data_IF_835029084465
#
_entry.id   IF_835029084465
#
_cell.length_a   1.000
_cell.length_b   1.000
_cell.length_c   1.000
_cell.angle_alpha   90.00
_cell.angle_beta   90.00
_cell.angle_gamma   90.00
#
_symmetry.space_group_name_H-M   'P 1'
#
loop_
_entity.id
_entity.type
_entity.pdbx_description
1 polymer ?
#
# COMPACT_ATOMS: atom_id res chain seq x y z
N UNK A 1 6.80 -97.70 -17.06
CA UNK A 1 5.74 -96.68 -16.62
C UNK A 1 6.57 -95.43 -16.25
N UNK A 2 6.73 -94.59 -16.92
CA UNK A 2 7.19 -93.24 -16.83
C UNK A 2 6.38 -92.33 -15.51
N UNK A 3 6.70 -91.68 -14.44
CA UNK A 3 6.18 -91.25 -13.88
C UNK A 3 6.29 -89.94 -14.73
N UNK A 4 4.99 -89.46 -14.29
CA UNK A 4 4.02 -87.59 -14.79
C UNK A 4 5.14 -86.83 -15.09
N UNK A 5 5.80 -86.57 -15.67
CA UNK A 5 6.79 -85.15 -15.43
C UNK A 5 6.14 -84.05 -14.20
N UNK A 6 6.76 -83.21 -13.49
CA UNK A 6 6.43 -82.46 -13.07
C UNK A 6 6.36 -81.04 -13.56
N UNK A 7 4.33 -81.25 -13.01
CA UNK A 7 3.50 -79.81 -13.81
C UNK A 7 4.42 -78.87 -13.12
N UNK A 8 4.81 -77.58 -14.45
CA UNK A 8 5.20 -76.10 -13.79
C UNK A 8 3.59 -75.13 -13.78
N UNK A 9 3.99 -74.17 -12.96
CA UNK A 9 2.77 -73.83 -12.58
C UNK A 9 2.18 -72.94 -13.77
N UNK A 10 1.28 -72.49 -14.05
CA UNK A 10 0.83 -71.62 -15.12
C UNK A 10 1.96 -70.05 -15.04
N UNK A 11 1.71 -69.46 -16.56
CA UNK A 11 2.84 -68.57 -16.61
C UNK A 11 1.52 -67.35 -15.97
N UNK A 12 2.12 -66.11 -15.52
CA UNK A 12 1.52 -64.98 -14.62
C UNK A 12 1.48 -65.30 -13.22
N UNK A 13 1.65 -67.02 -13.11
CA UNK A 13 1.88 -67.62 -11.37
C UNK A 13 2.90 -66.52 -10.79
N UNK A 14 2.16 -65.67 -9.55
CA UNK A 14 3.37 -64.56 -8.44
C UNK A 14 3.90 -65.91 -8.24
N UNK A 15 5.34 -65.89 -8.71
CA UNK A 15 6.34 -66.72 -7.54
C UNK A 15 7.31 -65.93 -6.26
N UNK A 16 7.44 -64.68 -7.07
CA UNK A 16 8.24 -64.06 -5.65
C UNK A 16 6.85 -62.50 -5.27
N UNK A 17 6.61 -62.09 -4.44
CA UNK A 17 5.86 -61.00 -4.06
C UNK A 17 6.94 -59.93 -3.84
N UNK A 18 6.38 -59.23 -4.48
CA UNK A 18 7.34 -57.59 -4.08
C UNK A 18 7.61 -57.48 -2.77
N UNK A 19 8.60 -56.71 -2.60
CA UNK A 19 9.02 -56.52 -1.37
C UNK A 19 8.99 -55.09 -0.90
N UNK A 20 8.17 -54.48 -1.88
CA UNK A 20 8.26 -52.55 -1.85
C UNK A 20 7.51 -52.08 -3.07
N UNK A 21 7.46 -50.82 -2.97
CA UNK A 21 6.96 -50.01 -3.93
C UNK A 21 7.74 -49.71 -4.94
N UNK A 22 9.11 -50.44 -4.65
CA UNK A 22 10.34 -49.92 -5.51
C UNK A 22 10.25 -51.57 -6.10
N UNK A 23 9.58 -52.57 -5.91
CA UNK A 23 10.11 -53.78 -6.50
C UNK A 23 9.04 -54.25 -7.45
N UNK A 24 9.32 -55.05 -7.98
CA UNK A 24 7.96 -55.61 -8.96
C UNK A 24 7.83 -57.46 -8.56
N UNK A 25 6.58 -57.66 -8.76
CA UNK A 25 6.75 -58.98 -8.40
C UNK A 25 7.05 -59.99 -9.52
N UNK A 26 7.86 -60.75 -9.34
CA UNK A 26 7.70 -61.93 -10.15
C UNK A 26 6.68 -62.97 -10.27
N UNK A 27 6.55 -63.18 -11.78
CA UNK A 27 5.87 -63.91 -12.20
C UNK A 27 6.60 -65.56 -13.16
N UNK A 28 5.86 -66.55 -12.51
CA UNK A 28 6.26 -67.93 -13.57
C UNK A 28 6.52 -67.07 -15.13
N UNK A 29 7.06 -68.03 -15.90
CA UNK A 29 6.84 -67.85 -17.85
C UNK A 29 6.37 -69.09 -17.60
N UNK A 30 5.63 -70.23 -17.11
CA UNK A 30 5.18 -71.34 -17.57
C UNK A 30 6.51 -71.88 -18.27
N UNK A 31 7.42 -71.68 -18.13
CA UNK A 31 8.14 -72.97 -18.82
C UNK A 31 9.83 -73.17 -17.94
N UNK A 32 9.77 -72.13 -17.25
CA UNK A 32 10.96 -72.49 -15.89
C UNK A 32 10.63 -73.13 -14.76
N UNK A 33 11.15 -74.17 -13.95
CA UNK A 33 10.84 -74.58 -12.66
C UNK A 33 11.47 -73.54 -11.39
N UNK A 34 12.20 -72.95 -11.72
CA UNK A 34 12.83 -71.42 -10.85
C UNK A 34 11.84 -70.04 -11.43
N UNK A 35 11.67 -69.31 -10.63
CA UNK A 35 11.22 -68.11 -10.67
C UNK A 35 12.39 -67.26 -11.02
N UNK A 36 11.71 -66.39 -11.88
CA UNK A 36 12.81 -65.17 -12.20
C UNK A 36 13.76 -64.55 -11.35
N UNK A 37 14.77 -64.02 -11.50
CA UNK A 37 15.62 -63.00 -10.96
C UNK A 37 14.89 -61.90 -10.35
N UNK A 38 14.92 -61.37 -9.28
CA UNK A 38 14.91 -60.91 -8.26
C UNK A 38 15.30 -59.06 -8.88
N UNK A 39 13.69 -58.71 -9.10
CA UNK A 39 14.38 -57.39 -10.08
C UNK A 39 13.70 -56.08 -9.49
N UNK A 40 14.05 -55.46 -8.62
CA UNK A 40 14.07 -54.06 -8.66
C UNK A 40 13.54 -52.89 -9.57
N UNK A 41 11.89 -52.23 -9.35
CA UNK A 41 11.67 -51.22 -10.63
C UNK A 41 12.88 -50.38 -11.02
N UNK A 42 13.15 -50.01 -12.24
CA UNK A 42 13.88 -48.91 -12.77
C UNK A 42 14.54 -47.66 -11.92
N UNK A 43 15.63 -47.59 -11.64
CA UNK A 43 16.19 -46.19 -10.87
C UNK A 43 15.33 -45.11 -11.89
N UNK A 44 14.59 -43.94 -11.05
CA UNK A 44 13.93 -42.92 -11.47
C UNK A 44 12.79 -42.95 -11.39
N UNK A 45 12.28 -44.32 -11.10
CA UNK A 45 10.61 -44.85 -10.88
C UNK A 45 10.12 -44.09 -9.81
N UNK A 46 8.78 -43.28 -9.83
CA UNK A 46 8.58 -42.53 -8.99
C UNK A 46 7.36 -43.61 -8.12
N UNK A 47 7.91 -43.47 -7.17
CA UNK A 47 7.61 -44.55 -5.90
C UNK A 47 6.74 -43.99 -5.03
N UNK A 48 6.79 -42.92 -4.78
CA UNK A 48 5.69 -41.49 -4.28
C UNK A 48 5.74 -40.51 -4.64
N UNK A 49 4.39 -40.20 -5.65
CA UNK A 49 4.00 -38.89 -5.90
C UNK A 49 4.15 -37.90 -4.56
N UNK A 50 4.51 -36.45 -5.28
CA UNK A 50 4.04 -35.35 -4.52
C UNK A 50 2.96 -35.07 -4.27
N UNK A 51 2.40 -34.70 -2.87
CA UNK A 51 1.28 -34.85 -2.70
C UNK A 51 0.54 -33.14 -2.95
N UNK A 52 1.00 -32.68 -3.60
CA UNK A 52 0.72 -31.74 -4.50
C UNK A 52 0.35 -30.11 -3.39
N UNK A 53 0.77 -29.90 -2.01
CA UNK A 53 0.63 -29.13 -1.74
C UNK A 53 1.80 -28.45 -1.23
N UNK A 54 2.65 -28.24 -2.03
CA UNK A 54 3.25 -26.77 -2.26
C UNK A 54 5.36 -27.61 -2.26
N UNK A 55 4.84 -28.04 -0.99
CA UNK A 55 6.62 -27.92 -0.58
C UNK A 55 6.72 -30.02 -0.06
N UNK A 56 6.03 -30.39 -1.24
CA UNK A 56 6.56 -31.82 -1.17
C UNK A 56 7.62 -32.03 -2.41
N UNK A 57 8.33 -32.94 -2.23
CA UNK A 57 9.11 -33.75 -3.87
C UNK A 57 8.57 -35.30 -3.92
N UNK A 58 8.32 -35.44 -5.23
CA UNK A 58 7.97 -37.13 -5.52
C UNK A 58 9.43 -38.12 -5.48
N UNK A 59 9.45 -39.28 -4.58
CA UNK A 59 10.40 -39.59 -4.61
C UNK A 59 10.38 -40.80 -5.27
N UNK A 60 11.94 -41.21 -6.13
CA UNK A 60 11.93 -41.84 -7.08
C UNK A 60 12.94 -43.30 -6.56
N UNK A 61 12.50 -44.44 -7.35
CA UNK A 61 13.31 -45.20 -6.72
C UNK A 61 14.64 -45.55 -7.02
N UNK A 62 15.48 -45.64 -6.16
CA UNK A 62 17.52 -45.91 -6.24
C UNK A 62 17.84 -46.84 -6.54
N UNK A 63 17.42 -48.13 -7.03
CA UNK A 63 18.09 -49.00 -6.75
C UNK A 63 17.80 -50.23 -5.49
N UNK A 64 16.77 -49.72 -4.36
CA UNK A 64 16.28 -50.53 -3.29
C UNK A 64 14.87 -50.98 -3.57
N UNK A 65 14.30 -51.72 -3.22
CA UNK A 65 12.73 -52.57 -2.87
C UNK A 65 12.16 -51.40 -2.52
N UNK A 66 12.55 -50.78 -1.35
CA UNK A 66 12.09 -49.72 -1.21
C UNK A 66 12.06 -48.83 -1.07
N UNK A 67 10.71 -47.52 -1.52
CA UNK A 67 11.05 -46.15 -1.77
C UNK A 67 11.39 -45.29 -0.52
N UNK A 68 12.70 -44.35 -1.34
CA UNK A 68 13.29 -42.75 -0.47
C UNK A 68 12.61 -42.94 0.95
N UNK A 69 12.85 -42.33 2.38
CA UNK A 69 12.13 -41.50 3.07
C UNK A 69 11.43 -40.54 2.44
N UNK A 70 10.35 -40.01 2.75
CA UNK A 70 9.54 -38.98 2.32
C UNK A 70 10.43 -38.09 2.51
N UNK A 71 10.18 -36.93 1.68
CA UNK A 71 11.42 -35.60 1.66
C UNK A 71 11.03 -34.45 1.23
N UNK A 72 10.99 -33.36 1.95
CA UNK A 72 10.47 -31.68 1.37
C UNK A 72 11.26 -31.09 0.63
N UNK A 73 10.86 -30.18 -0.02
CA UNK A 73 11.59 -29.71 -0.72
C UNK A 73 12.30 -28.86 0.24
N UNK A 74 14.01 -28.26 -0.63
CA UNK A 74 14.57 -27.60 0.79
C UNK A 74 14.11 -26.18 1.26
N UNK A 75 14.29 -25.95 2.55
CA UNK A 75 14.39 -24.41 3.02
C UNK A 75 14.82 -23.27 2.23
N UNK A 76 13.29 -22.62 2.33
CA UNK A 76 13.88 -21.35 1.62
C UNK A 76 13.48 -21.73 0.01
N UNK A 77 12.74 -22.89 -0.05
CA UNK A 77 12.25 -22.87 -1.88
C UNK A 77 10.52 -22.30 -1.33
N UNK A 78 10.47 -21.03 -2.74
CA UNK A 78 9.37 -20.13 -2.97
C UNK A 78 8.07 -21.54 -3.24
N UNK A 79 6.87 -21.75 -2.70
CA UNK A 79 6.06 -22.67 -2.83
C UNK A 79 5.08 -21.49 -3.49
N UNK A 80 5.05 -20.69 -3.04
CA UNK A 80 3.80 -19.60 -3.06
C UNK A 80 4.12 -18.17 -3.57
N UNK A 81 4.49 -17.87 -4.90
CA UNK A 81 5.01 -16.41 -5.19
C UNK A 81 4.17 -15.44 -4.31
N UNK A 82 4.83 -13.91 -3.78
CA UNK A 82 3.67 -12.73 -3.87
C UNK A 82 2.90 -12.80 -5.45
N UNK A 83 1.45 -11.54 -4.94
CA UNK A 83 0.73 -11.37 -6.01
C UNK A 83 1.55 -10.19 -6.83
N UNK A 84 2.59 -9.70 -6.21
CA UNK A 84 2.71 -8.14 -7.02
C UNK A 84 2.43 -7.10 -6.59
N UNK A 85 0.93 -7.24 -5.36
CA UNK A 85 0.17 -5.82 -5.50
C UNK A 85 0.70 -5.41 -3.99
N UNK A 86 2.08 -5.37 -3.62
CA UNK A 86 2.40 -4.78 -2.74
C UNK A 86 2.47 -5.12 -1.35
N UNK A 87 1.58 -5.65 -0.89
CA UNK A 87 1.09 -6.62 0.06
C UNK A 87 1.09 -7.65 0.71
N UNK A 88 1.59 -8.34 -0.52
CA UNK A 88 1.73 -9.91 -0.22
C UNK A 88 3.44 -10.39 -0.17
N UNK A 89 3.45 -11.25 1.12
CA UNK A 89 4.82 -11.39 0.68
C UNK A 89 4.90 -13.50 -0.35
N UNK A 90 5.90 -13.64 -0.61
CA UNK A 90 6.36 -14.88 -1.11
C UNK A 90 6.62 -15.75 0.02
N UNK A 91 5.49 -17.23 0.51
CA UNK A 91 5.96 -18.20 0.98
C UNK A 91 6.83 -19.03 0.92
N UNK A 92 7.54 -19.51 1.73
CA UNK A 92 8.84 -20.27 1.41
C UNK A 92 8.71 -21.63 2.57
N UNK A 93 9.11 -22.42 2.10
CA UNK A 93 9.39 -24.61 2.37
C UNK A 93 10.22 -23.90 3.87
N UNK A 94 9.92 -24.35 4.65
CA UNK A 94 10.85 -24.70 6.15
C UNK A 94 12.02 -26.15 6.05
N UNK A 95 11.73 -27.05 5.17
CA UNK A 95 12.40 -28.00 4.53
C UNK A 95 12.12 -29.24 5.46
N UNK A 96 10.48 -28.96 6.10
CA UNK A 96 10.41 -30.16 6.83
C UNK A 96 8.60 -30.59 6.97
N UNK A 97 7.88 -29.93 6.68
CA UNK A 97 6.67 -29.60 6.06
C UNK A 97 6.25 -29.62 4.64
N UNK A 98 5.41 -30.60 4.25
CA UNK A 98 5.29 -30.91 2.91
C UNK A 98 4.28 -30.26 2.33
N UNK A 99 3.52 -29.47 3.51
CA UNK A 99 2.32 -28.56 2.77
C UNK A 99 3.26 -26.72 2.78
N UNK A 100 3.15 -26.00 1.77
CA UNK A 100 3.50 -24.87 1.97
C UNK A 100 2.48 -23.85 3.08
N UNK A 101 3.48 -23.32 3.71
CA UNK A 101 2.86 -22.09 5.05
C UNK A 101 1.17 -21.22 3.81
N UNK A 102 0.41 -20.92 5.16
CA UNK A 102 -0.73 -20.56 4.92
C UNK A 102 -0.23 -19.14 4.25
N UNK A 103 -1.02 -18.20 3.70
CA UNK A 103 -0.44 -17.42 2.45
C UNK A 103 -0.74 -16.03 3.71
N UNK A 104 0.67 -15.51 3.99
CA UNK A 104 0.78 -14.23 4.58
C UNK A 104 1.16 -12.65 4.14
N UNK A 105 0.45 -12.19 4.56
CA UNK A 105 0.85 -10.84 4.37
C UNK A 105 2.00 -10.32 4.82
N UNK A 106 2.68 -8.57 4.37
CA UNK A 106 3.35 -7.65 4.97
C UNK A 106 2.58 -7.60 6.47
N UNK A 107 3.70 -6.99 7.32
CA UNK A 107 3.15 -6.48 8.99
C UNK A 107 1.84 -5.57 8.61
N UNK A 108 1.07 -5.49 9.02
CA UNK A 108 0.38 -4.17 9.02
C UNK A 108 1.03 -2.95 9.95
N UNK A 109 0.80 -1.70 8.98
CA UNK A 109 1.75 -0.10 9.09
C UNK A 109 2.49 -0.27 8.11
N UNK A 110 2.99 -1.43 7.33
CA UNK A 110 3.54 -1.20 6.41
C UNK A 110 3.85 -0.62 5.11
N UNK A 111 3.85 0.31 4.42
CA UNK A 111 3.85 1.20 3.53
C UNK A 111 4.02 0.23 2.40
N UNK A 112 3.02 0.14 1.51
CA UNK A 112 2.76 -0.09 0.59
C UNK A 112 2.92 0.65 -0.82
N UNK A 113 2.21 1.71 -0.79
CA UNK A 113 2.60 2.79 -1.79
C UNK A 113 3.14 4.15 -0.92
N UNK A 114 4.09 4.33 -1.03
CA UNK A 114 4.26 5.77 -0.85
C UNK A 114 3.45 7.60 -1.04
N UNK A 115 2.83 8.30 -0.30
CA UNK A 115 2.61 9.35 -0.82
C UNK A 115 3.31 10.37 -1.58
N UNK A 116 2.83 10.40 -3.31
CA UNK A 116 3.37 11.22 -4.19
C UNK A 116 3.20 12.64 -3.90
N UNK A 117 2.78 13.28 -3.50
CA UNK A 117 2.58 14.49 -2.66
C UNK A 117 2.05 15.27 -1.75
N UNK A 118 1.91 16.07 -1.73
CA UNK A 118 1.10 16.51 -0.15
C UNK A 118 -0.16 16.46 0.17
N UNK A 119 -1.01 16.61 -1.00
CA UNK A 119 -2.19 15.90 -1.36
C UNK A 119 -2.41 14.46 -1.87
N UNK A 120 -1.60 13.75 -1.37
CA UNK A 120 -1.67 12.30 -1.30
C UNK A 120 -1.58 11.46 -0.46
N UNK A 121 -2.57 10.55 -0.05
CA UNK A 121 -1.62 9.52 1.25
C UNK A 121 -1.56 8.08 1.05
N UNK A 122 -0.46 8.45 2.13
CA UNK A 122 0.16 7.22 1.86
C UNK A 122 -0.39 5.83 1.69
N UNK A 123 -0.64 4.60 1.25
CA UNK A 123 -1.31 3.15 1.23
C UNK A 123 -0.60 2.44 2.19
N UNK A 124 -1.27 1.68 3.26
CA UNK A 124 -0.74 0.80 4.46
C UNK A 124 -1.30 -0.35 4.20
N UNK A 125 -0.58 -1.42 4.37
CA UNK A 125 -0.82 -2.66 4.95
C UNK A 125 -1.59 -2.75 5.94
N UNK A 126 -2.80 -3.77 6.30
CA UNK A 126 -3.43 -3.97 7.03
C UNK A 126 -3.04 -5.53 7.75
N UNK A 127 -2.03 -5.68 7.41
CA UNK A 127 -1.28 -7.37 7.58
C UNK A 127 -2.63 -8.55 6.89
N UNK A 128 -3.21 -8.40 5.62
CA UNK A 128 -3.65 -9.09 5.32
C UNK A 128 -2.72 -9.41 3.36
N UNK A 129 -2.89 -10.70 2.84
CA UNK A 129 -1.79 -10.89 2.03
C UNK A 129 -2.58 -10.68 0.40
N UNK A 130 -3.44 -8.92 1.25
CA UNK A 130 -4.31 -8.79 -0.17
C UNK A 130 -3.27 -7.70 -1.18
N UNK A 131 -3.92 -7.32 -1.99
CA UNK A 131 -3.16 -6.26 -2.66
C UNK A 131 -3.21 -4.46 -1.97
N UNK A 132 -2.31 -3.77 -2.09
CA UNK A 132 -2.01 -2.78 -1.42
C UNK A 132 -3.54 -1.62 -1.67
N UNK A 133 -4.14 -0.73 -0.55
CA UNK A 133 -4.92 -0.36 -0.84
C UNK A 133 -5.38 0.83 -1.98
N UNK A 134 -6.15 1.23 -2.41
CA UNK A 134 -6.87 1.59 -3.98
C UNK A 134 -6.06 3.39 -3.72
N UNK A 135 -5.79 3.68 -4.83
CA UNK A 135 -5.00 5.19 -4.57
C UNK A 135 -5.81 5.94 -4.04
N UNK A 136 -5.60 6.58 -2.90
CA UNK A 136 -6.30 7.72 -1.94
C UNK A 136 -5.53 8.95 -2.20
N UNK A 137 -6.25 9.96 -2.20
CA UNK A 137 -6.31 11.90 -2.29
C UNK A 137 -6.51 11.89 -0.68
N UNK A 138 -6.06 12.76 -0.83
CA UNK A 138 -6.25 13.83 0.39
C UNK A 138 -7.58 14.48 0.48
N UNK A 139 -8.47 14.13 1.64
CA UNK A 139 -9.89 15.05 1.38
C UNK A 139 -9.82 16.39 0.63
N UNK A 140 -10.90 16.78 -0.16
CA UNK A 140 -10.84 18.22 -0.95
C UNK A 140 -11.45 19.06 0.38
N UNK A 141 -10.95 20.19 -0.01
CA UNK A 141 -10.44 21.92 0.85
C UNK A 141 -9.80 21.05 1.91
N UNK A 142 -9.25 19.94 2.33
CA UNK A 142 -8.09 20.21 3.04
C UNK A 142 -6.61 21.38 2.45
N UNK A 143 -6.31 22.07 3.97
CA UNK A 143 -5.45 23.20 3.04
C UNK A 143 -4.01 22.51 2.99
N UNK A 144 -3.54 22.46 2.04
CA UNK A 144 -2.60 22.27 1.42
C UNK A 144 -1.01 23.59 1.64
N UNK A 145 -1.48 24.56 1.01
CA UNK A 145 -0.68 25.64 1.56
C UNK A 145 -1.78 26.39 2.33
N UNK A 146 -0.79 27.07 3.88
CA UNK A 146 -1.66 28.25 4.67
C UNK A 146 -1.58 29.56 3.48
N UNK A 147 -2.26 30.46 3.65
CA UNK A 147 -2.43 31.66 3.25
C UNK A 147 -0.87 32.10 3.83
N UNK A 148 -0.09 33.03 3.16
CA UNK A 148 0.82 33.51 3.42
C UNK A 148 0.77 34.78 4.12
N UNK A 149 -0.34 35.70 3.36
CA UNK A 149 -0.66 37.02 4.11
C UNK A 149 -2.06 37.47 3.46
N UNK A 150 -2.91 38.36 4.26
CA UNK A 150 -4.15 38.85 4.12
C UNK A 150 -4.73 38.79 2.56
N UNK A 151 -3.53 39.08 1.38
CA UNK A 151 -3.63 39.18 0.10
C UNK A 151 -3.72 37.83 -0.50
N UNK A 152 -3.12 36.93 0.34
CA UNK A 152 -2.56 35.27 -0.27
C UNK A 152 -3.91 34.43 -0.07
N UNK A 153 -4.29 33.60 -1.29
CA UNK A 153 -5.31 32.42 -1.16
C UNK A 153 -4.82 31.38 -0.03
N UNK A 154 -5.54 30.58 0.45
CA UNK A 154 -5.02 29.23 1.14
C UNK A 154 -5.25 28.16 0.26
N UNK A 155 -4.25 27.72 -0.54
CA UNK A 155 -4.21 26.43 -1.84
C UNK A 155 -5.42 24.88 -0.61
N UNK A 156 -6.00 24.62 -1.29
CA UNK A 156 -6.83 23.29 -0.58
C UNK A 156 -6.57 22.20 -1.70
N UNK A 157 -6.02 21.11 -0.79
CA UNK A 157 -6.40 20.15 -2.12
C UNK A 157 -8.28 19.98 -2.60
N UNK A 158 -7.91 19.16 -3.79
CA UNK A 158 -9.22 19.03 -4.53
C UNK A 158 -9.93 17.63 -4.79
N UNK A 159 -8.74 16.61 -3.62
CA UNK A 159 -9.70 15.70 -3.83
C UNK A 159 -9.31 14.61 -4.52
N UNK A 160 -8.38 14.63 -5.89
CA UNK A 160 -8.24 13.87 -6.73
C UNK A 160 -6.96 14.20 -7.11
N UNK A 161 -5.94 15.12 -7.45
CA UNK A 161 -4.80 15.23 -7.34
C UNK A 161 -3.60 14.81 -6.11
N UNK A 162 -2.76 14.63 -6.67
CA UNK A 162 -1.63 14.52 -5.63
C UNK A 162 -0.61 15.98 -5.08
N UNK A 163 -1.09 17.00 -6.02
CA UNK A 163 -0.29 18.24 -5.49
C UNK A 163 -0.91 19.30 -5.33
N UNK A 164 -0.71 20.18 -4.39
CA UNK A 164 -1.61 21.11 -3.68
C UNK A 164 -1.63 22.10 -5.31
N UNK A 165 -2.80 22.72 -5.43
CA UNK A 165 -3.01 23.85 -6.59
C UNK A 165 -2.37 24.72 -6.72
N UNK A 166 -1.52 25.60 -7.36
CA UNK A 166 -1.03 26.60 -7.97
C UNK A 166 -0.90 27.74 -6.55
N UNK A 167 -0.12 28.27 -6.12
CA UNK A 167 -0.45 29.46 -5.35
C UNK A 167 -0.73 30.45 -6.19
N UNK A 168 -2.06 30.98 -5.27
CA UNK A 168 -3.03 32.07 -6.19
C UNK A 168 -3.25 33.09 -4.95
N UNK A 169 -2.66 34.89 -5.33
CA UNK A 169 -2.96 35.41 -4.39
C UNK A 169 -4.50 36.19 -5.03
N UNK A 170 -5.34 36.66 -3.71
CA UNK A 170 -6.39 37.39 -3.50
C UNK A 170 -6.70 38.39 -4.97
N UNK A 171 -7.88 38.68 -5.58
CA UNK A 171 -8.07 39.67 -6.67
C UNK A 171 -7.78 41.16 -6.05
N UNK A 172 -6.96 41.29 -7.58
CA UNK A 172 -6.94 42.89 -7.50
C UNK A 172 -7.97 43.49 -6.64
N UNK A 173 -7.88 44.40 -5.99
CA UNK A 173 -8.45 45.58 -5.24
C UNK A 173 -9.62 44.88 -4.25
N UNK A 174 -9.38 43.44 -3.86
CA UNK A 174 -9.83 43.21 -2.79
C UNK A 174 -9.55 43.79 -1.56
N UNK A 175 -10.17 44.25 -0.54
CA UNK A 175 -9.76 45.02 0.94
C UNK A 175 -9.04 44.24 1.69
N UNK A 176 -7.88 44.15 1.86
CA UNK A 176 -7.42 43.68 2.72
C UNK A 176 -6.73 44.01 4.46
N UNK A 177 -6.95 45.76 4.24
CA UNK A 177 -7.37 46.23 5.36
C UNK A 177 -8.20 47.40 5.49
N UNK A 178 -9.06 47.58 6.72
CA UNK A 178 -10.01 48.23 6.25
C UNK A 178 -9.84 49.91 6.70
N UNK A 179 -10.13 51.04 6.10
CA UNK A 179 -10.42 52.57 6.99
C UNK A 179 -10.71 52.34 8.65
N UNK A 180 -10.11 52.87 9.10
CA UNK A 180 -10.52 52.93 10.71
C UNK A 180 -11.91 54.09 11.23
N UNK A 181 -12.52 54.80 10.26
CA UNK A 181 -13.29 54.95 10.00
C UNK A 181 -13.55 56.40 10.80
N UNK A 182 -12.02 57.09 11.17
CA UNK A 182 -12.26 58.45 11.72
C UNK A 182 -11.69 59.69 10.51
N UNK A 183 -12.31 59.10 9.34
CA UNK A 183 -12.20 59.61 7.82
C UNK A 183 -10.55 60.35 7.41
N UNK A 184 -9.78 60.05 7.99
CA UNK A 184 -8.54 60.39 7.63
C UNK A 184 -7.50 59.31 7.25
N UNK A 185 -8.08 57.88 7.17
CA UNK A 185 -7.26 56.60 6.73
C UNK A 185 -8.18 56.24 5.02
N UNK A 186 -7.72 55.20 4.48
CA UNK A 186 -8.44 54.95 3.44
C UNK A 186 -8.15 53.56 3.69
N UNK A 187 -8.81 52.54 2.86
CA UNK A 187 -8.95 51.07 3.05
C UNK A 187 -7.87 50.63 1.87
N UNK A 188 -6.61 50.03 1.92
CA UNK A 188 -5.83 49.40 1.59
C UNK A 188 -6.67 48.10 0.96
N UNK A 189 -6.22 47.76 -0.36
CA UNK A 189 -7.11 46.64 -1.59
C UNK A 189 -5.14 46.29 -1.88
N UNK A 190 -5.40 44.56 -1.88
CA UNK A 190 -4.59 44.02 -2.30
C UNK A 190 -4.23 44.30 -4.04
N UNK A 191 -3.05 44.49 -4.44
CA UNK A 191 -2.26 44.65 -5.64
C UNK A 191 -1.31 44.07 -6.32
N UNK A 192 -2.04 42.84 -5.90
CA UNK A 192 -1.43 41.28 -6.93
C UNK A 192 0.11 41.08 -5.81
N UNK A 193 0.43 41.13 -4.77
CA UNK A 193 1.04 40.73 -3.87
C UNK A 193 0.34 39.85 -2.97
N UNK A 194 1.07 38.90 -2.03
CA UNK A 194 0.22 38.22 -1.14
C UNK A 194 -0.01 38.91 0.40
N UNK A 195 1.09 40.27 0.40
CA UNK A 195 0.36 40.63 1.56
C UNK A 195 -0.08 41.95 1.57
N UNK A 196 -1.07 42.54 2.51
CA UNK A 196 -1.50 44.07 2.36
C UNK A 196 -0.34 45.01 2.07
N UNK A 197 -0.86 46.30 1.23
CA UNK A 197 -0.19 47.35 1.06
C UNK A 197 0.34 47.92 2.78
N UNK A 198 0.84 48.86 2.61
CA UNK A 198 1.52 49.42 3.82
C UNK A 198 0.33 50.67 4.47
N UNK A 199 -0.06 50.60 5.25
CA UNK A 199 -1.04 51.63 5.72
C UNK A 199 -1.22 52.97 5.29
N UNK A 200 -2.21 53.50 4.54
CA UNK A 200 -1.88 54.48 3.71
C UNK A 200 -3.18 56.04 4.60
N UNK A 201 -2.57 56.95 4.80
CA UNK A 201 -3.43 58.00 4.57
C UNK A 201 -4.25 58.41 3.58
N UNK A 202 -5.43 58.91 3.56
CA UNK A 202 -5.88 60.56 2.51
C UNK A 202 -4.49 61.28 2.33
N UNK A 203 -4.59 61.76 1.18
CA UNK A 203 -3.78 62.52 1.02
C UNK A 203 -3.59 63.93 1.27
N UNK A 204 -2.37 64.69 1.95
CA UNK A 204 -3.10 65.59 2.57
C UNK A 204 -3.28 67.08 1.88
N UNK A 205 -3.91 68.04 2.75
CA UNK A 205 -4.73 68.64 2.77
C UNK A 205 -6.70 67.76 2.73
N UNK A 206 -6.76 66.78 3.07
CA UNK A 206 -7.85 66.18 3.32
C UNK A 206 -8.26 66.32 5.02
N UNK A 207 -9.45 67.34 4.90
CA UNK A 207 -10.12 67.35 5.80
C UNK A 207 -11.25 66.29 6.34
N UNK A 208 -10.38 65.13 7.75
CA UNK A 208 -10.78 64.31 8.30
C UNK A 208 -12.05 63.85 9.20
N UNK A 209 -12.37 64.99 9.31
CA UNK A 209 -13.36 65.51 10.34
C UNK A 209 -14.64 65.42 9.99
N UNK A 210 -15.65 64.99 10.31
CA UNK A 210 -17.04 66.02 9.84
C UNK A 210 -17.41 66.71 11.14
N UNK A 211 -16.82 67.84 10.81
CA UNK A 211 -17.73 69.02 11.63
C UNK A 211 -19.14 68.92 12.20
N UNK A 212 -18.87 68.49 13.41
CA UNK A 212 -20.29 68.61 13.79
C UNK A 212 -20.07 69.64 14.90
N UNK A 213 -20.28 71.09 14.10
CA UNK A 213 -20.43 72.32 14.65
C UNK A 213 -19.63 72.79 15.98
N UNK A 214 -18.39 72.96 15.62
CA UNK A 214 -17.63 73.53 16.44
C UNK A 214 -16.48 74.20 16.25
N UNK A 215 -16.57 75.51 15.24
CA UNK A 215 -16.38 76.69 14.65
C UNK A 215 -17.68 77.13 14.28
N UNK A 216 -18.58 78.37 15.24
CA UNK A 216 -18.26 79.28 15.43
C UNK A 216 -19.45 79.75 16.80
N UNK A 217 -18.62 79.39 18.04
CA UNK A 217 -19.62 79.42 19.08
C UNK A 217 -19.02 80.67 20.66
N UNK A 218 -18.05 81.33 19.81
CA UNK A 218 -17.32 82.59 20.73
C UNK A 218 -17.13 83.30 20.30
N UNK A 219 -17.56 84.37 20.41
CA UNK A 219 -17.45 85.85 20.80
C UNK A 219 -18.18 87.09 20.08
N UNK A 220 -19.40 87.00 20.19
CA UNK A 220 -20.20 88.16 20.52
C UNK A 220 -20.73 87.97 21.69
N UNK A 221 -20.29 88.47 23.07
CA UNK A 221 -20.42 88.87 24.16
C UNK A 221 -20.84 90.25 24.67
N UNK A 222 -22.00 90.60 24.09
CA UNK A 222 -22.72 92.07 24.68
C UNK A 222 -21.66 92.28 25.95
N UNK A 223 -21.28 93.57 25.57
CA UNK A 223 -20.80 94.56 27.29
C UNK A 223 -21.79 95.65 27.25
N UNK A 224 -22.27 95.63 28.12
CA UNK A 224 -23.18 96.58 28.52
C UNK A 224 -23.53 96.70 29.63
N UNK A 225 -23.32 98.05 30.52
CA UNK A 225 -23.65 98.22 31.96
C UNK A 225 -22.40 98.07 32.56
N UNK A 226 -21.78 99.73 33.04
CA UNK A 226 -21.93 101.08 33.34
C UNK A 226 -21.55 101.23 34.63
N UNK A 227 -21.46 102.65 34.36
CA UNK A 227 -21.21 103.46 35.79
C UNK A 227 -19.82 104.15 36.28
N UNK A 228 -20.39 105.33 36.58
CA UNK A 228 -18.95 106.68 37.35
C UNK A 228 -17.83 106.46 36.65
N UNK A 229 -16.90 107.39 36.52
CA UNK A 229 -17.18 109.04 37.16
C UNK A 229 -16.86 110.08 35.95
#
# INVERSE_FOLDING_TARGET
>A
MACPVDAKVAAGTVCRAAAGSCDDAETCNGTSATCPADMTRPVGTVCRPDNGLGCDVAETCNGSATCPSDGGKPTGTVCRPDNGFGCDVAETCNGTSAACPSDGGRPAGTVCRAAAGVCDVAEICDGSPLACPVDAKVAAATVCRAAAGSCDDAETCDGTSVTCPADTTKPVGTVCRADNSLGCDVAETCNGSATCPSDAGKPAGTICRPDNGRREARRHGLSRRGGHL
#
